data_IF_346515216715
#
_entry.id   IF_346515216715
#
_cell.length_a   1.000
_cell.length_b   1.000
_cell.length_c   1.000
_cell.angle_alpha   90.00
_cell.angle_beta   90.00
_cell.angle_gamma   90.00
#
_symmetry.space_group_name_H-M   'P 1'
#
loop_
_entity.id
_entity.type
_entity.pdbx_description
1 polymer ?
#
# COMPACT_ATOMS: atom_id res chain seq x y z
N UNK A 1 33.65 25.47 21.24
CA UNK A 1 32.53 24.32 21.38
C UNK A 1 32.29 23.36 20.10
N UNK A 2 32.43 22.04 20.79
CA UNK A 2 32.24 21.16 19.55
C UNK A 2 31.04 20.77 19.84
N UNK A 3 29.66 19.93 18.93
CA UNK A 3 28.41 19.68 18.96
C UNK A 3 28.46 18.58 19.79
N UNK A 4 29.38 17.93 19.76
CA UNK A 4 29.70 16.30 20.47
C UNK A 4 28.98 16.85 22.07
N UNK A 5 30.10 17.85 22.44
CA UNK A 5 29.66 18.52 23.69
C UNK A 5 28.32 18.86 24.34
N UNK A 6 28.13 19.88 23.30
CA UNK A 6 26.27 20.43 23.86
C UNK A 6 25.59 19.00 23.40
N UNK A 7 25.74 18.20 22.81
CA UNK A 7 24.73 16.91 22.65
C UNK A 7 24.95 15.90 23.62
N UNK A 8 25.52 15.94 24.21
CA UNK A 8 25.95 15.25 25.58
C UNK A 8 25.39 15.62 26.72
N UNK A 9 25.44 17.30 26.85
CA UNK A 9 24.50 18.18 27.87
C UNK A 9 23.53 18.63 28.25
N UNK A 10 22.76 18.10 26.41
CA UNK A 10 21.30 18.83 26.56
C UNK A 10 20.75 17.30 25.92
N UNK A 11 21.26 16.16 26.00
CA UNK A 11 20.35 15.29 25.74
C UNK A 11 19.05 14.71 26.48
N UNK A 12 19.70 15.00 27.62
CA UNK A 12 18.70 14.73 28.84
C UNK A 12 17.44 15.81 28.45
N UNK A 13 17.89 17.02 28.39
CA UNK A 13 16.71 18.02 27.89
C UNK A 13 15.45 17.25 26.49
N UNK A 14 15.84 16.67 25.81
CA UNK A 14 15.19 16.29 24.33
C UNK A 14 14.27 15.34 25.36
N UNK A 15 15.08 14.29 26.16
CA UNK A 15 13.97 13.18 27.01
C UNK A 15 13.22 13.99 27.97
N UNK A 16 13.35 15.16 28.34
CA UNK A 16 12.65 15.98 29.34
C UNK A 16 11.41 16.37 28.52
N UNK A 17 11.85 16.92 27.70
CA UNK A 17 10.99 17.36 26.71
C UNK A 17 9.92 16.68 26.12
N UNK A 18 10.09 15.13 25.70
CA UNK A 18 9.42 14.40 25.49
C UNK A 18 8.46 13.80 26.54
N UNK A 19 8.98 13.58 27.23
CA UNK A 19 8.35 13.23 28.69
C UNK A 19 6.71 14.05 29.05
N UNK A 20 7.53 15.67 28.97
CA UNK A 20 6.37 16.29 29.58
C UNK A 20 5.39 16.69 28.24
N UNK A 21 5.80 16.59 27.46
CA UNK A 21 4.23 16.08 26.05
C UNK A 21 3.97 14.80 26.07
N UNK A 22 4.20 13.91 27.31
CA UNK A 22 3.85 12.45 26.72
C UNK A 22 3.92 12.12 25.54
N UNK A 23 5.07 12.31 24.98
CA UNK A 23 5.08 12.21 23.58
C UNK A 23 5.89 10.33 23.96
N UNK A 24 5.25 9.40 23.15
CA UNK A 24 5.73 7.85 23.09
C UNK A 24 6.28 7.65 21.51
N UNK A 25 7.96 7.98 21.64
CA UNK A 25 8.42 8.31 20.86
C UNK A 25 9.26 6.40 20.26
N UNK A 26 8.12 5.92 19.90
CA UNK A 26 8.40 3.81 19.52
C UNK A 26 9.88 4.06 18.29
N UNK A 27 9.57 4.59 17.15
CA UNK A 27 10.27 5.44 15.86
C UNK A 27 12.05 6.09 15.76
N UNK A 28 11.50 6.94 17.21
CA UNK A 28 12.57 7.81 17.72
C UNK A 28 12.57 8.80 16.43
N UNK A 29 11.63 9.14 16.09
CA UNK A 29 10.98 10.53 15.26
C UNK A 29 11.43 11.97 16.00
N UNK A 30 10.97 11.81 17.40
CA UNK A 30 10.78 13.11 18.14
C UNK A 30 12.14 13.25 18.66
N UNK A 31 12.70 12.03 18.40
CA UNK A 31 14.78 12.07 19.04
C UNK A 31 15.35 13.08 18.16
N UNK A 32 14.77 12.15 17.29
CA UNK A 32 15.94 12.89 15.47
C UNK A 32 15.36 14.29 15.49
N UNK A 33 14.22 14.51 15.79
CA UNK A 33 13.89 15.81 15.29
C UNK A 33 14.32 17.08 16.78
N UNK A 34 14.37 16.63 18.12
CA UNK A 34 15.11 17.03 19.22
C UNK A 34 16.53 17.48 18.30
N UNK A 35 16.88 15.96 17.88
CA UNK A 35 19.17 16.76 17.46
C UNK A 35 18.85 17.68 16.52
N UNK A 36 17.86 17.62 15.52
CA UNK A 36 17.95 18.74 14.58
C UNK A 36 17.65 20.22 14.77
N UNK A 37 16.64 20.37 15.93
CA UNK A 37 16.35 21.66 16.68
C UNK A 37 17.31 22.28 17.41
N UNK A 38 18.40 20.90 17.76
CA UNK A 38 19.20 21.39 18.77
C UNK A 38 21.13 22.06 18.02
N UNK A 39 20.78 20.74 16.95
CA UNK A 39 21.90 21.64 15.85
C UNK A 39 21.88 22.84 15.13
N UNK A 40 20.58 23.27 15.14
CA UNK A 40 19.67 24.50 14.67
C UNK A 40 20.33 26.12 15.56
N UNK A 41 19.90 25.43 16.71
CA UNK A 41 19.91 25.97 17.68
C UNK A 41 21.54 26.16 17.84
N UNK A 42 22.18 25.27 18.23
CA UNK A 42 23.89 25.61 18.18
C UNK A 42 24.36 26.56 17.10
N UNK A 43 24.15 26.29 15.95
CA UNK A 43 24.29 26.96 14.37
C UNK A 43 23.89 28.44 14.81
N UNK A 44 22.96 28.95 15.21
CA UNK A 44 22.36 30.50 15.47
C UNK A 44 22.45 30.70 16.52
N UNK A 45 23.25 30.35 17.58
CA UNK A 45 23.17 30.85 18.87
C UNK A 45 23.70 32.10 18.95
N UNK A 46 23.20 33.11 19.66
CA UNK A 46 23.61 34.01 20.14
C UNK A 46 23.63 34.72 21.23
N UNK A 47 24.62 34.72 22.24
CA UNK A 47 24.85 34.77 23.90
C UNK A 47 24.73 36.02 24.02
N UNK A 48 24.46 37.32 23.52
CA UNK A 48 23.69 38.35 23.74
C UNK A 48 22.42 38.34 24.41
N UNK A 49 21.27 37.28 23.79
CA UNK A 49 19.67 37.08 23.79
C UNK A 49 19.71 36.49 25.10
N UNK A 50 20.61 35.10 25.79
CA UNK A 50 20.04 34.30 26.32
C UNK A 50 21.34 33.13 26.59
N UNK A 51 21.08 32.55 27.88
CA UNK A 51 21.89 31.33 27.98
C UNK A 51 21.63 30.36 26.85
N UNK A 52 22.16 29.58 26.39
CA UNK A 52 22.53 28.54 25.02
C UNK A 52 21.44 27.24 25.52
N UNK A 53 21.07 26.98 26.88
CA UNK A 53 20.28 26.07 27.39
C UNK A 53 18.79 26.35 26.99
N UNK A 54 18.53 27.69 27.13
CA UNK A 54 17.05 28.25 27.21
C UNK A 54 16.71 28.58 25.84
N UNK A 55 18.02 29.01 25.33
CA UNK A 55 17.46 29.25 23.64
C UNK A 55 17.28 27.30 23.25
N UNK A 56 18.10 26.38 23.11
CA UNK A 56 17.79 25.25 22.87
C UNK A 56 16.54 24.71 23.10
N UNK A 57 16.28 24.38 24.37
CA UNK A 57 14.98 24.11 25.10
C UNK A 57 13.65 25.00 24.00
N UNK A 58 13.67 26.35 24.02
CA UNK A 58 12.68 26.92 23.09
C UNK A 58 12.73 26.42 22.04
N UNK A 59 13.79 26.01 21.22
CA UNK A 59 13.55 25.63 19.89
C UNK A 59 13.47 24.09 19.83
N UNK A 60 13.76 23.31 20.34
CA UNK A 60 13.71 21.81 20.57
C UNK A 60 11.96 21.65 20.81
N UNK A 61 11.08 22.45 21.82
CA UNK A 61 10.52 22.34 22.28
C UNK A 61 9.04 22.93 21.60
N UNK A 62 9.63 24.20 20.31
CA UNK A 62 8.72 24.54 19.38
C UNK A 62 8.85 23.73 18.04
N UNK A 63 10.05 22.68 18.12
CA UNK A 63 9.77 21.73 17.20
C UNK A 63 9.03 21.04 17.63
N UNK A 64 9.28 20.45 18.58
CA UNK A 64 7.70 18.97 18.86
C UNK A 64 6.74 19.61 18.68
N UNK A 65 6.26 20.66 19.49
CA UNK A 65 4.85 20.83 19.00
C UNK A 65 4.30 21.14 18.26
N UNK A 66 5.07 22.08 16.31
CA UNK A 66 4.27 21.73 15.26
C UNK A 66 4.73 20.49 14.77
N UNK A 67 5.22 19.28 15.17
CA UNK A 67 5.45 17.75 14.60
C UNK A 67 4.19 17.61 14.98
N UNK A 68 3.73 17.76 16.47
CA UNK A 68 2.71 17.35 17.04
C UNK A 68 1.42 17.67 16.24
N UNK A 69 1.19 19.14 16.15
CA UNK A 69 0.48 19.43 15.47
C UNK A 69 0.11 19.08 14.15
N UNK A 70 1.03 19.10 13.54
CA UNK A 70 1.57 18.36 12.12
C UNK A 70 0.63 16.45 12.15
N UNK A 71 1.04 15.84 12.89
CA UNK A 71 0.66 14.59 13.65
C UNK A 71 -1.01 14.71 13.52
N UNK A 72 -1.29 15.43 14.13
CA UNK A 72 -2.84 15.63 14.44
C UNK A 72 -3.71 15.87 13.26
N UNK A 73 -3.20 16.79 12.67
CA UNK A 73 -3.97 17.69 11.45
C UNK A 73 -3.95 16.40 10.52
N UNK A 74 -2.64 15.78 10.14
CA UNK A 74 -2.94 14.64 9.24
C UNK A 74 -3.68 13.70 9.37
N UNK A 75 -3.92 13.18 10.71
CA UNK A 75 -5.04 12.13 11.92
C UNK A 75 -6.40 12.63 11.39
N UNK A 76 -6.67 13.82 11.95
CA UNK A 76 -8.18 14.52 11.82
C UNK A 76 -8.34 13.96 10.14
N UNK A 77 -7.53 14.74 8.81
CA UNK A 77 -8.16 14.59 7.72
C UNK A 77 -8.15 12.90 7.43
N UNK A 78 -7.38 12.25 7.72
CA UNK A 78 -7.57 10.97 7.61
C UNK A 78 -8.63 10.22 8.23
N UNK A 79 -9.15 10.97 9.45
CA UNK A 79 -10.59 10.43 9.84
C UNK A 79 -11.49 10.95 8.89
N UNK A 80 -11.22 12.32 8.95
CA UNK A 80 -12.56 12.67 8.27
C UNK A 80 -12.73 12.23 6.65
N UNK A 81 -11.77 12.07 5.96
CA UNK A 81 -11.63 10.90 5.20
C UNK A 81 -12.67 9.51 5.42
N UNK A 82 -12.14 8.88 6.34
CA UNK A 82 -12.83 7.42 6.63
C UNK A 82 -14.24 7.55 7.02
N UNK A 83 -15.06 9.04 7.71
CA UNK A 83 -15.76 9.29 7.84
C UNK A 83 -17.13 9.66 6.63
N UNK A 84 -16.54 9.78 5.72
CA UNK A 84 -17.25 10.33 4.15
C UNK A 84 -17.03 9.01 3.26
N UNK A 85 -16.09 7.97 3.48
CA UNK A 85 -15.68 6.69 2.72
C UNK A 85 -17.37 5.64 3.22
N UNK A 86 -17.68 5.22 2.04
CA UNK A 86 -18.07 4.05 1.79
C UNK A 86 -17.95 2.69 1.50
N UNK A 87 -18.23 1.76 2.17
CA UNK A 87 -17.66 0.36 1.22
C UNK A 87 -17.81 0.22 -0.12
N UNK A 88 -18.71 0.90 -0.46
CA UNK A 88 -18.75 1.13 -2.07
C UNK A 88 -17.68 1.82 -2.50
N UNK A 89 -17.42 2.77 -2.30
CA UNK A 89 -16.08 3.27 -2.65
C UNK A 89 -15.13 2.77 -2.87
N UNK A 90 -14.66 1.91 -1.67
CA UNK A 90 -13.37 0.77 -1.75
C UNK A 90 -13.70 -0.88 -2.79
N UNK A 91 -15.01 -0.46 -2.63
CA UNK A 91 -14.91 -1.63 -3.88
C UNK A 91 -14.53 -1.02 -5.08
N UNK A 92 -13.84 -1.69 -5.46
CA UNK A 92 -13.23 -1.81 -7.35
C UNK A 92 -14.10 -2.87 -7.27
N UNK A 93 -15.44 -2.68 -8.03
CA UNK A 93 -15.85 -3.81 -8.68
C UNK A 93 -15.08 -3.88 -10.29
N UNK A 94 -14.05 -4.23 -9.94
CA UNK A 94 -13.48 -5.32 -11.43
C UNK A 94 -14.71 -6.25 -12.24
N UNK A 95 -15.53 -5.39 -12.67
CA UNK A 95 -16.50 -5.88 -13.61
C UNK A 95 -15.33 -6.03 -14.85
N UNK A 96 -15.24 -7.33 -14.89
CA UNK A 96 -14.98 -7.96 -16.21
C UNK A 96 -16.18 -8.02 -17.23
N UNK A 97 -16.36 -6.61 -17.93
CA UNK A 97 -17.06 -6.60 -19.08
C UNK A 97 -16.66 -7.62 -19.80
N UNK A 98 -16.66 -9.01 -19.51
CA UNK A 98 -16.42 -10.38 -20.46
C UNK A 98 -17.69 -9.82 -21.15
N UNK A 99 -17.61 -9.74 -22.34
CA UNK A 99 -18.38 -9.03 -23.20
C UNK A 99 -19.39 -10.96 -23.91
N UNK A 100 -20.63 -10.74 -23.52
CA UNK A 100 -21.50 -12.16 -23.61
C UNK A 100 -21.63 -12.26 -24.60
N UNK A 101 -21.23 -11.29 -26.32
CA UNK A 101 -21.48 -11.67 -27.22
C UNK A 101 -20.09 -12.80 -27.88
N UNK A 102 -19.33 -12.41 -27.40
CA UNK A 102 -17.95 -13.12 -27.31
C UNK A 102 -18.29 -14.35 -26.83
N UNK A 103 -18.41 -14.45 -25.69
CA UNK A 103 -18.25 -15.59 -24.94
C UNK A 103 -19.65 -16.66 -25.67
N UNK A 104 -20.59 -16.32 -25.72
CA UNK A 104 -21.47 -16.58 -26.86
C UNK A 104 -20.95 -17.69 -28.29
N UNK A 105 -20.12 -16.92 -29.10
CA UNK A 105 -19.44 -17.27 -29.97
C UNK A 105 -18.39 -17.87 -29.25
N UNK A 106 -17.57 -18.01 -28.96
CA UNK A 106 -16.67 -19.00 -28.67
C UNK A 106 -17.61 -19.92 -27.84
N UNK A 107 -18.48 -20.20 -27.28
CA UNK A 107 -18.99 -21.41 -26.95
C UNK A 107 -19.63 -22.38 -28.07
N UNK A 108 -19.94 -21.50 -28.70
CA UNK A 108 -20.79 -22.19 -30.14
C UNK A 108 -19.83 -23.16 -31.20
N UNK A 109 -18.10 -22.61 -30.77
CA UNK A 109 -17.65 -23.87 -31.47
C UNK A 109 -17.11 -24.47 -30.93
N UNK A 110 -16.75 -24.51 -29.52
CA UNK A 110 -16.22 -25.80 -28.54
C UNK A 110 -17.08 -27.04 -28.52
N UNK A 111 -16.72 -28.09 -28.43
CA UNK A 111 -17.13 -28.99 -27.77
C UNK A 111 -17.54 -29.20 -26.28
N UNK A 112 -18.77 -30.08 -25.67
CA UNK A 112 -18.58 -29.66 -24.40
C UNK A 112 -17.29 -29.82 -23.37
N UNK A 113 -16.46 -30.82 -24.09
CA UNK A 113 -15.18 -31.02 -22.89
C UNK A 113 -14.29 -30.16 -23.11
N UNK A 114 -13.96 -29.11 -24.66
CA UNK A 114 -13.54 -28.17 -24.93
C UNK A 114 -14.30 -27.00 -23.94
N UNK A 115 -15.45 -26.70 -23.80
CA UNK A 115 -16.07 -25.87 -23.24
C UNK A 115 -15.97 -25.83 -21.79
N UNK A 116 -15.90 -27.13 -21.13
CA UNK A 116 -15.50 -27.27 -19.81
C UNK A 116 -14.35 -27.26 -19.13
N UNK A 117 -13.42 -27.01 -19.77
CA UNK A 117 -11.93 -26.48 -20.00
C UNK A 117 -12.12 -25.20 -20.02
N UNK A 118 -12.49 -24.78 -21.21
CA UNK A 118 -12.54 -23.58 -21.42
C UNK A 118 -13.13 -22.03 -19.90
N UNK A 119 -14.31 -22.84 -19.41
CA UNK A 119 -15.08 -22.59 -18.33
C UNK A 119 -14.37 -22.54 -16.68
N UNK A 120 -13.65 -24.20 -16.61
CA UNK A 120 -13.02 -23.91 -15.26
C UNK A 120 -11.82 -23.80 -15.58
N UNK A 121 -11.12 -24.06 -16.28
CA UNK A 121 -9.52 -23.28 -16.35
C UNK A 121 -9.59 -21.92 -16.87
N UNK A 122 -10.23 -21.50 -17.82
CA UNK A 122 -9.62 -20.12 -18.35
C UNK A 122 -10.46 -19.11 -17.12
N UNK A 123 -12.00 -18.98 -16.86
CA UNK A 123 -13.13 -18.59 -16.17
C UNK A 123 -12.99 -18.10 -14.78
N UNK A 124 -12.93 -19.66 -14.04
CA UNK A 124 -12.28 -19.90 -13.18
C UNK A 124 -11.46 -20.44 -12.53
N UNK A 125 -9.85 -20.24 -13.11
CA UNK A 125 -8.63 -20.38 -12.77
C UNK A 125 -8.27 -21.61 -12.17
N UNK A 126 -9.06 -22.70 -12.32
CA UNK A 126 -8.90 -24.01 -11.71
C UNK A 126 -7.33 -24.69 -12.14
N UNK A 127 -6.93 -25.36 -11.28
CA UNK A 127 -5.63 -26.22 -12.05
C UNK A 127 -6.21 -27.52 -13.34
N UNK A 128 -4.80 -27.80 -13.50
CA UNK A 128 -5.68 -28.36 -14.69
C UNK A 128 -5.93 -29.80 -13.36
N UNK A 129 -4.53 -30.04 -12.66
CA UNK A 129 -5.67 -31.07 -12.29
C UNK A 129 -6.50 -31.10 -11.09
N UNK A 130 -6.99 -30.25 -10.69
CA UNK A 130 -8.61 -30.26 -10.18
C UNK A 130 -9.60 -30.47 -11.38
N UNK A 131 -9.22 -29.96 -12.71
CA UNK A 131 -10.13 -30.44 -13.18
C UNK A 131 -10.55 -31.93 -14.03
N UNK A 132 -9.27 -32.61 -13.88
CA UNK A 132 -8.75 -33.92 -14.05
C UNK A 132 -9.94 -34.76 -13.19
N UNK A 133 -9.29 -34.11 -11.97
CA UNK A 133 -9.76 -34.98 -10.84
C UNK A 133 -11.50 -34.91 -11.00
N UNK A 134 -12.26 -33.75 -11.08
CA UNK A 134 -13.37 -33.69 -10.90
C UNK A 134 -14.21 -34.42 -12.62
N UNK A 135 -13.44 -34.25 -13.63
CA UNK A 135 -14.32 -34.87 -14.91
C UNK A 135 -13.91 -36.63 -14.81
N UNK A 136 -12.97 -36.80 -13.73
CA UNK A 136 -12.84 -38.25 -14.07
C UNK A 136 -11.84 -38.65 -14.73
N UNK A 137 -10.74 -37.79 -15.53
CA UNK A 137 -10.13 -37.97 -16.61
C UNK A 137 -8.35 -37.64 -16.33
N UNK A 138 -7.41 -38.16 -17.23
CA UNK A 138 -6.39 -38.09 -16.82
C UNK A 138 -5.84 -35.97 -17.33
N UNK A 139 -4.85 -36.15 -16.79
CA UNK A 139 -4.16 -34.74 -16.70
C UNK A 139 -3.97 -34.04 -18.39
N UNK A 140 -3.05 -35.49 -18.94
CA UNK A 140 -3.08 -35.21 -20.64
C UNK A 140 -4.36 -35.16 -20.66
N UNK A 141 -5.57 -35.33 -20.98
CA UNK A 141 -6.69 -35.49 -21.78
C UNK A 141 -6.94 -33.72 -21.34
N UNK A 142 -7.63 -33.45 -20.22
CA UNK A 142 -7.67 -31.97 -19.82
C UNK A 142 -6.98 -30.49 -20.56
N UNK A 143 -5.30 -31.00 -20.97
CA UNK A 143 -4.44 -30.32 -21.39
C UNK A 143 -4.73 -30.53 -23.09
N UNK A 144 -4.96 -31.75 -23.23
CA UNK A 144 -5.43 -31.66 -24.85
C UNK A 144 -6.80 -31.46 -25.26
N UNK A 145 -7.62 -30.76 -24.78
CA UNK A 145 -8.66 -30.48 -24.80
C UNK A 145 -8.37 -28.88 -24.94
N UNK A 146 -7.65 -28.24 -23.87
CA UNK A 146 -6.98 -26.86 -23.90
C UNK A 146 -6.28 -26.41 -25.12
N UNK A 147 -5.31 -27.45 -25.91
CA UNK A 147 -4.61 -27.40 -27.64
C UNK A 147 -5.49 -27.83 -28.02
N UNK A 148 -6.84 -28.16 -28.46
CA UNK A 148 -7.50 -27.89 -29.43
C UNK A 148 -8.57 -26.87 -29.31
N UNK A 149 -9.26 -26.72 -28.53
CA UNK A 149 -10.28 -25.46 -27.91
C UNK A 149 -8.96 -24.16 -28.92
N UNK A 150 -7.91 -23.63 -27.88
CA UNK A 150 -7.43 -22.85 -28.42
C UNK A 150 -6.89 -22.34 -29.59
N UNK A 151 -6.95 -23.16 -30.45
CA UNK A 151 -6.99 -23.58 -32.27
C UNK A 151 -8.51 -22.93 -32.71
N UNK A 152 -9.69 -23.19 -32.09
CA UNK A 152 -11.09 -22.64 -32.34
C UNK A 152 -11.16 -21.35 -31.77
N UNK A 153 -10.51 -21.15 -30.36
CA UNK A 153 -10.95 -19.93 -30.34
C UNK A 153 -10.76 -19.11 -31.02
N UNK A 154 -8.94 -19.08 -31.11
CA UNK A 154 -8.22 -18.25 -32.17
C UNK A 154 -9.22 -18.03 -33.80
N UNK A 155 -9.62 -19.33 -34.39
CA UNK A 155 -10.35 -18.84 -35.59
C UNK A 155 -11.26 -17.69 -35.00
N UNK A 156 -12.24 -18.11 -34.33
CA UNK A 156 -13.79 -17.51 -33.79
C UNK A 156 -12.90 -15.89 -33.95
N UNK A 157 -11.80 -15.87 -32.94
CA UNK A 157 -11.39 -14.82 -32.20
C UNK A 157 -10.92 -13.14 -33.52
N UNK A 158 -10.28 -14.53 -34.75
CA UNK A 158 -10.02 -13.29 -35.80
C UNK A 158 -10.98 -13.07 -36.87
N UNK A 159 -12.37 -14.41 -37.10
CA UNK A 159 -13.18 -14.30 -38.28
C UNK A 159 -14.45 -13.61 -37.75
N UNK A 160 -14.51 -13.25 -36.55
CA UNK A 160 -15.50 -12.24 -36.23
C UNK A 160 -15.14 -10.74 -35.67
N UNK A 161 -13.65 -10.71 -36.00
CA UNK A 161 -13.02 -9.60 -35.59
C UNK A 161 -13.12 -8.85 -34.24
N UNK A 162 -13.22 -9.84 -33.52
CA UNK A 162 -12.34 -9.35 -32.07
C UNK A 162 -10.85 -8.85 -31.28
N UNK A 163 -10.60 -9.28 -32.60
CA UNK A 163 -9.05 -9.04 -32.86
C UNK A 163 -8.71 -8.66 -34.36
#
# INVERSE_FOLDING_TARGET
MRFEDVLKDSEKMIYHIMHKYQIRDVEGEFYQEGLIALWHAFQNYDPSKSKFSTYAYYCITRRFINKIRKENRERDQFQNWLDQVTIEDLLIEDELHIDTKLLLDIQSQLSDKQWHWFFKFVLKDQSVRTIAKEEGVTENAVKNWGKLARKKIQKVLVEKGYF
#
